data_IF_685423432219
#
_entry.id   IF_685423432219
#
_cell.length_a   1.000
_cell.length_b   1.000
_cell.length_c   1.000
_cell.angle_alpha   90.00
_cell.angle_beta   90.00
_cell.angle_gamma   90.00
#
_symmetry.space_group_name_H-M   'P 1'
#
loop_
_entity.id
_entity.type
_entity.pdbx_description
1 polymer ?
#
# COMPACT_ATOMS: atom_id res chain seq x y z
N UNK A 1 14.41 20.20 20.63
CA UNK A 1 13.55 19.21 19.56
C UNK A 1 12.92 19.98 18.59
N UNK A 2 12.92 19.90 17.57
CA UNK A 2 12.08 20.11 15.92
C UNK A 2 11.24 19.48 15.99
N UNK A 3 9.85 19.86 16.00
CA UNK A 3 8.85 19.40 15.23
C UNK A 3 9.34 18.17 14.18
N UNK A 4 10.50 18.09 13.38
CA UNK A 4 10.93 17.34 12.53
C UNK A 4 11.46 16.07 13.49
N UNK A 5 11.87 16.18 14.57
CA UNK A 5 12.40 15.26 15.11
C UNK A 5 10.91 14.07 16.07
N UNK A 6 10.13 14.53 15.78
CA UNK A 6 8.32 14.05 16.20
C UNK A 6 7.80 13.56 15.52
N UNK A 7 8.28 13.41 13.83
CA UNK A 7 7.45 12.55 13.04
C UNK A 7 7.72 11.52 12.72
N UNK A 8 7.47 10.11 12.64
CA UNK A 8 7.34 8.83 12.42
C UNK A 8 7.69 8.87 11.02
N UNK A 9 9.16 8.53 10.63
CA UNK A 9 10.00 8.48 9.39
C UNK A 9 8.55 7.56 8.57
N UNK A 10 8.29 8.27 7.48
CA UNK A 10 7.49 7.74 6.28
C UNK A 10 8.18 6.50 5.63
N UNK A 11 7.65 5.28 4.74
CA UNK A 11 8.56 4.01 4.13
C UNK A 11 7.54 4.28 3.20
N UNK A 12 8.19 4.51 1.88
CA UNK A 12 7.67 4.24 0.34
C UNK A 12 8.07 2.64 0.46
N UNK A 13 6.99 1.89 -0.10
CA UNK A 13 7.27 0.50 -0.47
C UNK A 13 6.78 -0.03 -1.85
N UNK A 14 7.49 -0.54 -2.54
CA UNK A 14 6.97 -0.78 -4.26
C UNK A 14 5.95 -2.13 -3.88
N UNK A 15 4.80 -2.34 -4.56
CA UNK A 15 4.32 -4.04 -4.65
C UNK A 15 3.88 -3.99 -5.99
N UNK A 16 4.92 -4.82 -6.78
CA UNK A 16 4.47 -4.76 -8.16
C UNK A 16 3.80 -6.25 -8.43
N UNK A 17 2.46 -6.28 -7.67
CA UNK A 17 1.85 -7.41 -8.12
C UNK A 17 0.76 -7.50 -8.85
N UNK A 18 0.42 -7.82 -9.89
CA UNK A 18 -1.08 -7.59 -10.80
C UNK A 18 -1.80 -9.13 -11.43
N UNK A 19 -1.42 -10.16 -10.86
CA UNK A 19 -1.58 -11.30 -11.27
C UNK A 19 -3.51 -11.59 -11.09
N UNK A 20 -4.29 -10.76 -10.40
CA UNK A 20 -5.59 -10.98 -10.47
C UNK A 20 -6.53 -10.24 -10.38
N UNK A 21 -5.90 -9.08 -11.22
CA UNK A 21 -6.65 -8.39 -12.29
C UNK A 21 -7.76 -8.87 -13.42
N UNK A 22 -8.80 -8.32 -12.64
CA UNK A 22 -9.37 -8.91 -14.32
C UNK A 22 -9.87 -8.95 -15.33
N UNK A 23 -9.34 -7.75 -16.03
CA UNK A 23 -9.11 -7.38 -17.35
C UNK A 23 -8.14 -7.43 -18.04
N UNK A 24 -6.62 -6.05 -17.30
CA UNK A 24 -5.79 -5.91 -17.95
C UNK A 24 -4.67 -5.89 -16.89
N UNK A 25 -3.93 -6.49 -17.15
CA UNK A 25 -2.60 -6.38 -16.36
C UNK A 25 -1.68 -5.40 -16.75
N UNK A 26 -0.88 -4.72 -16.01
CA UNK A 26 -0.24 -3.28 -16.31
C UNK A 26 0.57 -2.19 -14.50
N UNK A 27 -0.88 -2.66 -13.99
CA UNK A 27 -0.44 -2.14 -12.38
C UNK A 27 0.91 -2.56 -11.51
N UNK A 28 1.59 -3.70 -11.97
CA UNK A 28 2.67 -4.28 -11.41
C UNK A 28 3.85 -3.16 -11.69
N UNK A 29 3.56 -1.93 -12.94
CA UNK A 29 4.69 -1.90 -13.35
C UNK A 29 4.61 0.05 -12.91
N UNK A 30 3.56 0.23 -12.13
CA UNK A 30 3.40 1.39 -11.33
C UNK A 30 4.51 2.04 -10.35
N UNK A 31 5.03 0.86 -9.64
CA UNK A 31 6.26 1.43 -8.11
C UNK A 31 7.21 2.20 -9.26
N UNK A 32 7.47 2.01 -10.57
CA UNK A 32 8.93 2.02 -11.26
C UNK A 32 8.14 3.70 -11.95
N UNK A 33 6.99 3.53 -12.65
CA UNK A 33 6.20 4.93 -13.13
C UNK A 33 5.88 5.72 -12.30
N UNK A 34 5.65 5.77 -11.06
CA UNK A 34 5.29 6.74 -9.84
C UNK A 34 6.76 7.10 -9.07
N UNK A 35 7.57 6.26 -9.14
CA UNK A 35 9.51 7.08 -8.53
C UNK A 35 10.12 7.57 -9.91
N UNK A 36 9.47 7.32 -11.16
CA UNK A 36 10.26 8.34 -11.98
C UNK A 36 9.43 9.71 -12.54
N UNK A 37 8.06 9.94 -12.13
CA UNK A 37 7.70 10.62 -11.83
C UNK A 37 7.51 11.57 -11.08
N UNK A 38 7.60 11.28 -9.62
CA UNK A 38 8.65 11.78 -8.70
C UNK A 38 9.64 12.33 -8.67
N UNK A 39 10.75 11.90 -9.23
CA UNK A 39 11.88 12.49 -9.85
C UNK A 39 12.15 12.95 -11.36
N UNK A 40 11.43 13.25 -11.87
CA UNK A 40 11.03 13.60 -13.29
C UNK A 40 11.51 14.98 -13.59
N UNK A 41 11.88 15.95 -12.70
CA UNK A 41 12.12 16.91 -12.57
C UNK A 41 11.52 18.35 -12.93
N UNK A 42 10.27 18.05 -13.93
CA UNK A 42 9.02 18.61 -14.26
C UNK A 42 8.65 19.53 -12.84
N UNK A 43 8.67 18.61 -11.16
CA UNK A 43 7.97 19.22 -10.04
C UNK A 43 8.90 19.67 -9.29
N UNK A 44 9.05 20.45 -8.72
CA UNK A 44 9.78 20.52 -7.32
C UNK A 44 9.10 19.52 -6.20
N UNK A 45 9.89 19.84 -5.25
CA UNK A 45 9.78 18.50 -3.93
C UNK A 45 9.06 18.84 -2.83
N UNK A 46 8.57 20.16 -2.96
CA UNK A 46 7.33 20.75 -2.23
C UNK A 46 6.21 19.94 -1.96
N UNK A 47 5.23 19.56 -1.02
CA UNK A 47 4.33 19.33 -1.54
C UNK A 47 2.92 20.60 -1.09
N UNK A 48 2.06 20.18 -1.35
CA UNK A 48 0.83 21.46 -1.30
C UNK A 48 0.74 21.87 -0.21
N UNK A 49 1.37 21.27 1.47
CA UNK A 49 1.50 21.83 2.72
C UNK A 49 2.87 22.33 2.63
N UNK A 50 3.27 22.35 1.79
CA UNK A 50 4.96 23.15 1.96
C UNK A 50 5.95 22.42 3.02
N UNK A 51 5.62 21.34 2.76
CA UNK A 51 6.69 20.32 2.82
C UNK A 51 7.63 19.81 1.98
N UNK A 52 9.45 19.93 2.44
CA UNK A 52 10.03 19.82 1.68
C UNK A 52 10.31 18.09 1.51
N UNK A 53 10.09 17.24 0.65
CA UNK A 53 10.44 15.80 0.60
C UNK A 53 12.07 15.37 -0.02
N UNK A 54 12.46 16.71 -0.44
CA UNK A 54 13.76 16.05 -1.39
C UNK A 54 14.87 15.16 -0.35
N UNK A 55 15.59 14.75 -0.89
CA UNK A 55 15.96 13.58 0.58
C UNK A 55 17.52 14.11 -0.01
N UNK A 56 18.14 14.97 -0.68
CA UNK A 56 19.47 15.53 -0.72
C UNK A 56 18.93 16.79 0.13
N UNK A 57 17.92 17.14 0.81
CA UNK A 57 18.34 17.91 1.80
C UNK A 57 17.62 17.49 3.26
N UNK A 58 17.62 16.23 3.69
CA UNK A 58 17.51 15.41 4.49
C UNK A 58 15.69 15.45 4.89
N UNK A 59 14.93 15.03 3.65
CA UNK A 59 13.50 14.96 4.02
C UNK A 59 13.42 13.61 4.73
N UNK A 60 12.25 13.75 5.83
CA UNK A 60 12.29 12.36 6.93
C UNK A 60 11.39 11.35 6.42
N UNK A 61 11.40 10.62 5.27
CA UNK A 61 11.21 9.64 5.03
C UNK A 61 12.27 8.93 4.26
N UNK A 62 11.44 7.08 3.85
CA UNK A 62 12.55 6.32 3.01
C UNK A 62 12.27 5.76 1.85
N UNK A 63 12.71 5.54 1.10
CA UNK A 63 12.36 4.93 -0.22
C UNK A 63 12.87 3.39 0.14
N UNK A 64 12.10 2.34 0.94
CA UNK A 64 12.40 0.59 0.85
C UNK A 64 12.34 0.01 -0.44
N UNK A 65 12.42 0.17 -2.15
CA UNK A 65 12.49 -0.27 -3.34
C UNK A 65 11.29 -1.06 -3.48
N UNK A 66 11.47 -1.60 -4.46
CA UNK A 66 10.29 -2.76 -5.46
C UNK A 66 10.26 -4.12 -3.90
N UNK A 67 9.22 -4.78 -3.77
CA UNK A 67 8.79 -5.90 -3.58
C UNK A 67 9.73 -7.21 -4.79
N UNK A 68 10.57 -8.22 -4.32
CA UNK A 68 10.61 -9.36 -5.07
C UNK A 68 9.42 -10.54 -4.82
N UNK A 69 8.33 -10.55 -5.61
CA UNK A 69 7.44 -11.21 -5.38
C UNK A 69 6.82 -12.10 -5.81
N UNK A 70 6.96 -13.80 -5.73
CA UNK A 70 6.84 -15.19 -6.41
C UNK A 70 5.44 -14.63 -6.88
N UNK A 71 5.26 -15.57 -8.03
CA UNK A 71 4.17 -15.40 -8.96
C UNK A 71 2.96 -16.39 -8.19
N UNK A 72 3.39 -17.32 -7.39
CA UNK A 72 2.17 -17.72 -6.86
C UNK A 72 1.69 -16.58 -5.50
N UNK A 73 0.19 -16.74 -5.73
CA UNK A 73 -0.43 -15.89 -4.51
C UNK A 73 -0.26 -15.91 -3.24
N UNK A 74 -0.12 -17.25 -2.92
CA UNK A 74 0.17 -17.21 -1.27
C UNK A 74 1.30 -17.21 -1.00
N UNK A 75 2.58 -17.25 -1.62
CA UNK A 75 3.56 -16.66 -1.01
C UNK A 75 3.61 -15.42 -0.98
N UNK A 76 3.06 -14.79 -2.61
CA UNK A 76 3.14 -13.14 -2.74
C UNK A 76 2.38 -12.60 -1.48
N UNK A 77 1.38 -12.71 -1.12
CA UNK A 77 1.03 -12.58 0.21
C UNK A 77 1.64 -12.14 1.55
N UNK A 78 2.08 -13.67 1.56
CA UNK A 78 3.15 -13.61 2.57
C UNK A 78 4.01 -12.27 2.96
N UNK A 79 4.97 -12.55 1.87
CA UNK A 79 5.81 -11.95 1.73
C UNK A 79 5.44 -10.24 1.76
N UNK A 80 4.70 -9.83 1.09
CA UNK A 80 3.64 -8.59 1.06
C UNK A 80 3.59 -8.28 2.89
N UNK A 81 2.64 -9.33 3.24
CA UNK A 81 2.33 -8.76 5.24
C UNK A 81 4.02 -8.64 5.45
N UNK A 82 4.89 -9.21 5.79
CA UNK A 82 6.00 -9.86 6.67
C UNK A 82 7.15 -8.04 5.91
N UNK A 83 7.31 -7.86 5.10
CA UNK A 83 7.39 -6.46 4.52
C UNK A 83 7.10 -5.25 5.12
N UNK A 84 5.50 -5.68 4.99
CA UNK A 84 4.47 -4.51 5.30
C UNK A 84 4.34 -4.24 7.09
N UNK A 85 4.44 -5.52 7.73
CA UNK A 85 5.17 -5.54 9.36
C UNK A 85 6.39 -4.76 9.62
N UNK A 86 7.43 -5.22 8.50
CA UNK A 86 9.10 -4.33 9.22
C UNK A 86 8.98 -3.29 8.74
N UNK A 87 8.30 -2.70 7.47
CA UNK A 87 8.27 -1.43 7.59
C UNK A 87 7.18 -0.32 8.39
N UNK A 88 6.30 -1.09 9.47
CA UNK A 88 5.94 -0.48 10.49
C UNK A 88 6.39 -0.76 12.21
N UNK A 89 7.63 -1.68 11.67
CA UNK A 89 7.95 -2.36 13.23
C UNK A 89 8.36 -1.85 13.98
N UNK A 90 9.08 -0.04 14.26
CA UNK A 90 9.77 1.14 14.76
C UNK A 90 8.46 1.63 14.98
N UNK A 91 7.16 1.76 14.67
CA UNK A 91 6.12 3.05 14.57
C UNK A 91 6.11 4.13 13.52
N UNK A 92 6.76 3.85 12.40
CA UNK A 92 6.86 4.17 11.20
C UNK A 92 5.78 3.73 10.45
N UNK A 93 5.14 4.96 9.47
CA UNK A 93 3.98 4.75 8.68
C UNK A 93 4.62 4.49 7.11
N UNK A 94 3.91 3.80 6.68
CA UNK A 94 3.84 3.18 5.46
C UNK A 94 2.70 3.71 4.46
N UNK A 95 3.70 3.81 2.95
CA UNK A 95 3.00 3.90 2.20
C UNK A 95 3.55 2.83 0.81
N UNK A 96 2.16 2.43 0.28
CA UNK A 96 2.27 1.48 -0.57
C UNK A 96 2.32 2.01 -2.11
N UNK A 97 2.99 1.39 -2.79
CA UNK A 97 2.95 1.87 -4.08
C UNK A 97 2.08 0.13 -4.48
N UNK A 98 1.31 0.02 -5.40
CA UNK A 98 0.11 -1.30 -5.17
C UNK A 98 0.73 -1.86 -6.87
N UNK A 99 0.22 -3.01 -7.01
CA UNK A 99 -0.09 -3.25 -8.62
C UNK A 99 -1.51 -3.55 -8.59
N UNK A 100 -2.50 -4.64 -8.51
CA UNK A 100 -3.75 -4.35 -8.51
C UNK A 100 -4.14 -4.33 -7.32
N UNK A 101 -5.59 -4.27 -6.59
CA UNK A 101 -5.99 -4.53 -5.60
C UNK A 101 -5.78 -5.30 -4.37
N UNK A 102 -5.71 -6.35 -5.08
CA UNK A 102 -5.43 -7.53 -3.81
C UNK A 102 -4.34 -7.35 -2.91
N UNK A 103 -3.37 -6.64 -3.29
CA UNK A 103 -2.24 -5.57 -2.45
C UNK A 103 -2.70 -5.62 -0.87
N UNK A 104 -3.79 -4.83 -1.07
CA UNK A 104 -4.34 -3.95 -0.13
C UNK A 104 -4.78 -4.88 1.13
N UNK A 105 -4.93 -6.46 0.72
CA UNK A 105 -5.25 -7.70 1.80
C UNK A 105 -4.22 -8.18 2.87
N UNK A 106 -3.01 -8.32 2.32
CA UNK A 106 -1.81 -8.52 2.74
C UNK A 106 -1.39 -7.55 4.01
N UNK A 107 -1.64 -5.81 3.72
CA UNK A 107 -1.06 -4.73 3.72
C UNK A 107 -1.42 -4.14 4.93
N UNK A 108 -2.96 -4.82 4.70
CA UNK A 108 -4.27 -4.31 5.78
C UNK A 108 -4.20 -5.82 7.09
N UNK A 109 -3.36 -6.88 6.79
CA UNK A 109 -3.30 -7.86 7.67
C UNK A 109 -2.32 -7.66 8.28
N UNK A 110 -0.83 -6.80 8.00
CA UNK A 110 0.26 -6.13 8.73
C UNK A 110 -0.15 -5.32 9.70
N UNK A 111 -1.34 -4.02 9.50
CA UNK A 111 -1.97 -3.15 9.99
C UNK A 111 -2.58 -3.51 11.64
N UNK A 112 -3.65 -4.72 11.25
CA UNK A 112 -4.50 -5.19 11.91
C UNK A 112 -3.44 -5.94 12.84
N UNK A 113 -2.19 -6.37 12.41
CA UNK A 113 -1.43 -6.71 13.71
C UNK A 113 -0.70 -5.99 14.63
N UNK A 114 -0.86 -4.50 14.52
CA UNK A 114 0.24 -3.76 15.18
C UNK A 114 -1.02 -2.98 15.88
N UNK A 115 -2.16 -2.97 15.69
CA UNK A 115 -3.30 -1.89 15.50
C UNK A 115 -4.73 -2.55 15.73
N UNK A 116 -5.29 -2.32 16.81
CA UNK A 116 -6.54 -2.41 16.98
C UNK A 116 -7.49 -1.52 16.51
N UNK A 117 -8.96 -1.67 16.21
CA UNK A 117 -9.64 -0.87 16.16
C UNK A 117 -9.52 -0.11 14.73
N UNK A 118 -8.73 -0.31 13.43
CA UNK A 118 -8.63 0.39 12.60
C UNK A 118 -9.99 0.92 11.52
N UNK A 119 -9.94 2.10 11.28
CA UNK A 119 -10.84 2.92 10.04
C UNK A 119 -9.89 2.61 8.88
N UNK A 120 -10.59 2.04 7.88
CA UNK A 120 -10.13 2.02 6.08
C UNK A 120 -10.65 3.34 6.14
N UNK A 121 -10.52 3.91 5.01
CA UNK A 121 -10.81 5.02 4.04
C UNK A 121 -10.61 4.40 3.00
N UNK A 122 -11.38 3.97 2.41
CA UNK A 122 -10.66 3.48 0.61
C UNK A 122 -11.28 4.48 -0.64
N UNK A 123 -10.99 5.14 -0.93
CA UNK A 123 -11.50 5.51 -2.12
C UNK A 123 -11.22 4.89 -3.58
N UNK A 124 -12.77 4.65 -4.28
CA UNK A 124 -12.39 3.57 -5.08
C UNK A 124 -13.75 3.35 -6.25
N UNK A 125 -14.09 3.77 -7.44
CA UNK A 125 -15.13 3.69 -8.23
C UNK A 125 -16.21 2.15 -8.00
N UNK A 126 -14.89 1.27 -7.62
CA UNK A 126 -15.78 -0.14 -7.30
C UNK A 126 -15.50 -0.31 -5.62
N UNK A 127 -16.42 -0.92 -5.23
CA UNK A 127 -16.55 -1.09 -3.91
C UNK A 127 -15.25 -3.07 -3.64
N UNK A 128 -14.95 -3.30 -4.01
CA UNK A 128 -13.98 -4.41 -3.91
C UNK A 128 -14.21 -5.74 -2.76
N UNK A 129 -15.63 -5.73 -2.61
CA UNK A 129 -16.30 -6.26 -1.48
C UNK A 129 -16.89 -7.74 -2.19
N UNK A 130 -16.54 -8.22 -3.39
CA UNK A 130 -17.41 -9.47 -3.56
C UNK A 130 -16.44 -10.69 -2.74
N UNK A 131 -17.54 -11.77 -2.87
CA UNK A 131 -16.86 -12.74 -2.07
C UNK A 131 -16.08 -13.70 -3.10
N UNK A 132 -16.55 -13.87 -4.30
CA UNK A 132 -15.63 -13.93 -5.37
C UNK A 132 -15.77 -13.54 -6.73
N UNK A 133 -14.61 -13.24 -7.80
CA UNK A 133 -14.76 -12.51 -9.16
C UNK A 133 -14.69 -13.84 -9.88
N UNK A 134 -15.59 -14.48 -10.66
CA UNK A 134 -15.51 -15.22 -11.55
C UNK A 134 -14.09 -16.63 -11.46
N UNK A 135 -15.10 -17.08 -9.64
CA UNK A 135 -14.05 -17.99 -9.15
C UNK A 135 -13.25 -17.86 -8.64
N UNK A 136 -12.54 -16.52 -8.74
CA UNK A 136 -11.30 -16.20 -8.47
C UNK A 136 -11.56 -15.44 -6.51
N UNK A 137 -11.33 -15.80 -5.16
CA UNK A 137 -10.96 -15.48 -4.34
C UNK A 137 -10.48 -14.23 -4.05
N UNK A 138 -8.93 -14.47 -4.88
CA UNK A 138 -8.00 -13.13 -4.18
C UNK A 138 -8.22 -12.47 -5.69
N UNK A 139 -9.44 -12.28 -6.29
CA UNK A 139 -9.62 -11.33 -7.51
C UNK A 139 -9.36 -9.90 -6.88
N UNK A 140 -8.61 -8.86 -7.72
CA UNK A 140 -8.62 -7.73 -6.71
C UNK A 140 -9.99 -6.63 -6.63
N UNK A 141 -11.02 -7.11 -7.38
CA UNK A 141 -12.53 -6.96 -6.89
C UNK A 141 -13.17 -7.69 -5.29
N UNK A 142 -12.36 -8.33 -4.75
CA UNK A 142 -12.69 -8.89 -3.71
C UNK A 142 -11.46 -8.64 -2.42
N UNK A 143 -10.58 -7.91 -2.21
CA UNK A 143 -9.59 -7.66 -0.67
C UNK A 143 -10.75 -7.14 -0.13
N UNK A 144 -11.44 -6.20 0.19
CA UNK A 144 -12.33 -5.83 1.07
C UNK A 144 -13.33 -7.02 1.91
N UNK A 145 -13.68 -7.84 0.76
CA UNK A 145 -14.06 -9.13 1.69
C UNK A 145 -13.56 -9.53 2.14
N UNK A 146 -12.30 -10.48 1.86
CA UNK A 146 -11.26 -10.52 2.92
C UNK A 146 -11.06 -10.13 4.19
N UNK A 147 -10.62 -8.82 3.84
CA UNK A 147 -10.40 -7.97 5.15
C UNK A 147 -11.50 -8.62 6.07
N UNK A 148 -12.47 -7.78 5.76
CA UNK A 148 -13.66 -7.62 6.96
C UNK A 148 -13.97 -9.06 7.37
N UNK A 149 -14.12 -10.40 6.29
CA UNK A 149 -14.36 -11.60 6.98
C UNK A 149 -13.17 -11.45 8.10
N UNK A 150 -12.33 -11.09 7.94
CA UNK A 150 -11.25 -11.77 9.19
C UNK A 150 -11.76 -11.19 10.58
N UNK A 151 -12.64 -9.96 10.53
CA UNK A 151 -13.35 -8.89 11.86
C UNK A 151 -12.35 -8.81 12.77
N UNK A 152 -10.97 -7.83 11.94
CA UNK A 152 -9.97 -7.24 12.54
C UNK A 152 -10.19 -5.73 12.44
N UNK A 153 -11.08 -5.31 11.34
CA UNK A 153 -11.39 -3.98 10.71
C UNK A 153 -12.60 -3.10 11.67
N UNK A 154 -12.43 -2.30 12.28
CA UNK A 154 -13.83 -1.66 12.82
C UNK A 154 -14.73 -1.31 12.11
N UNK A 155 -14.46 -0.54 11.12
CA UNK A 155 -15.10 0.28 9.94
C UNK A 155 -14.45 0.49 8.65
N UNK A 156 -15.05 0.73 7.95
CA UNK A 156 -14.51 0.29 6.17
C UNK A 156 -15.37 1.61 5.86
N UNK A 157 -15.24 2.81 5.32
CA UNK A 157 -15.92 3.75 4.56
C UNK A 157 -15.21 4.14 3.21
N UNK A 158 -16.26 3.68 2.24
CA UNK A 158 -15.70 4.23 0.74
C UNK A 158 -16.48 5.93 0.21
N UNK A 159 -15.74 5.87 -0.81
CA UNK A 159 -16.22 7.50 -1.03
C UNK A 159 -15.81 7.00 -2.53
N UNK A 160 -16.37 7.66 -4.10
CA UNK A 160 -16.02 7.35 -5.10
C UNK A 160 -17.48 6.51 -5.92
#
# INVERSE_FOLDING_TARGET
MSMRDLMPAVSLLGVPYDAHSSFLRGPAGAPTAVRAALDGGSANWCTERGVDLDPAKGAAWRDLGDLNLPEEVEPALAVIREAAADAIADGGRLVSIGGDHLVTWPLVQAMTGKHDGLTLLHFDAHPDLYDELDGDRYSHACPFARIMEEGHVARLVQFG
#
